data_IF_624040493908
#
_entry.id   IF_624040493908
#
_cell.length_a   1.000
_cell.length_b   1.000
_cell.length_c   1.000
_cell.angle_alpha   90.00
_cell.angle_beta   90.00
_cell.angle_gamma   90.00
#
_symmetry.space_group_name_H-M   'P 1'
#
loop_
_entity.id
_entity.type
_entity.pdbx_description
1 polymer ?
#
# COMPACT_ATOMS: atom_id res chain seq x y z
N UNK A 1 -13.19 -6.68 9.12
CA UNK A 1 -13.67 -5.40 8.69
C UNK A 1 -14.07 -5.84 7.00
N UNK A 2 -15.34 -4.70 6.75
CA UNK A 2 -15.64 -4.95 5.23
C UNK A 2 -14.49 -3.83 4.45
N UNK A 3 -14.04 -4.16 3.33
CA UNK A 3 -13.70 -3.42 2.66
C UNK A 3 -14.35 -2.32 1.48
N UNK A 4 -14.45 -1.22 1.38
CA UNK A 4 -15.23 -0.34 0.80
C UNK A 4 -14.63 -0.38 -0.97
N UNK A 5 -15.84 -0.22 -1.64
CA UNK A 5 -15.70 -0.98 -3.02
C UNK A 5 -16.27 0.76 -4.03
N UNK A 6 -15.94 1.26 -5.45
CA UNK A 6 -16.51 1.50 -6.05
C UNK A 6 -17.63 1.26 -6.66
N UNK A 7 -18.56 1.63 -7.25
CA UNK A 7 -19.29 2.86 -7.17
C UNK A 7 -19.74 3.18 -5.41
N UNK A 8 -20.55 2.55 -4.79
CA UNK A 8 -20.80 3.08 -3.92
C UNK A 8 -20.50 3.56 -2.88
N UNK A 9 -18.84 3.26 -2.37
CA UNK A 9 -18.34 4.08 -1.30
C UNK A 9 -17.41 5.16 -2.31
N UNK A 10 -17.40 5.43 -3.56
CA UNK A 10 -16.43 6.71 -3.97
C UNK A 10 -16.45 7.47 -3.13
N UNK A 11 -17.54 8.15 -2.21
CA UNK A 11 -16.65 9.76 -1.70
C UNK A 11 -16.11 9.28 -0.49
N UNK A 12 -15.75 8.17 0.39
CA UNK A 12 -15.15 7.84 1.37
C UNK A 12 -13.73 7.74 0.99
N UNK A 13 -13.30 6.85 -0.45
CA UNK A 13 -12.63 6.81 -0.96
C UNK A 13 -11.53 7.82 -1.15
N UNK A 14 -12.31 8.47 -2.01
CA UNK A 14 -12.09 9.61 -2.63
C UNK A 14 -11.28 11.03 -1.24
N UNK A 15 -11.80 10.72 0.13
CA UNK A 15 -11.24 11.50 0.85
C UNK A 15 -9.65 11.84 1.62
N UNK A 16 -9.28 12.92 1.66
CA UNK A 16 -8.00 12.81 2.40
C UNK A 16 -8.28 12.19 3.69
N UNK A 17 -7.01 11.63 4.05
CA UNK A 17 -7.10 10.86 5.57
C UNK A 17 -6.20 11.81 6.24
N UNK A 18 -6.47 12.31 7.57
CA UNK A 18 -5.80 12.87 8.85
C UNK A 18 -4.79 12.06 9.77
N UNK A 19 -3.78 12.81 9.97
CA UNK A 19 -3.11 12.52 10.27
C UNK A 19 -3.76 12.13 11.97
N UNK A 20 -3.02 10.97 12.61
CA UNK A 20 -2.52 10.69 13.44
C UNK A 20 -1.72 11.64 14.97
N UNK A 21 -1.96 11.89 15.77
CA UNK A 21 -1.21 12.47 16.62
C UNK A 21 -0.93 11.93 18.15
N UNK A 22 -1.33 10.62 18.34
CA UNK A 22 -1.43 9.67 19.30
C UNK A 22 -1.35 7.97 18.66
N UNK A 23 -0.52 7.47 19.88
CA UNK A 23 -0.76 5.66 19.26
C UNK A 23 -1.60 5.50 20.55
N UNK A 24 -3.02 5.10 20.76
CA UNK A 24 -3.64 4.71 21.91
C UNK A 24 -4.37 3.14 21.70
N UNK A 25 -5.04 2.72 22.94
CA UNK A 25 -4.99 1.31 22.55
C UNK A 25 -6.63 0.99 21.36
N UNK A 26 -7.19 1.96 21.06
CA UNK A 26 -7.67 2.11 20.07
C UNK A 26 -7.61 2.30 18.40
N UNK A 27 -6.29 2.83 18.44
CA UNK A 27 -5.75 2.93 16.93
C UNK A 27 -5.06 1.36 17.23
N UNK A 28 -4.66 1.00 18.10
CA UNK A 28 -3.76 -0.68 18.15
C UNK A 28 -4.78 -1.66 17.76
N UNK A 29 -6.09 -1.48 18.49
CA UNK A 29 -6.81 -2.96 17.98
C UNK A 29 -7.46 -2.12 16.69
N UNK A 30 -7.50 -1.34 16.19
CA UNK A 30 -7.95 -1.11 14.83
C UNK A 30 -6.58 -1.23 13.36
N UNK A 31 -5.48 -0.90 14.22
CA UNK A 31 -4.11 -1.65 13.35
C UNK A 31 -4.56 -3.75 13.27
N UNK A 32 -4.46 -4.01 14.40
CA UNK A 32 -5.09 -5.32 14.79
C UNK A 32 -5.59 -6.05 13.80
N UNK A 33 -7.53 -5.07 13.75
CA UNK A 33 -8.46 -5.33 12.88
C UNK A 33 -8.28 -5.14 11.19
N UNK A 34 -7.42 -4.52 11.07
CA UNK A 34 -6.75 -4.05 9.63
C UNK A 34 -5.42 -5.21 9.81
N UNK A 35 -4.55 -5.48 10.09
CA UNK A 35 -4.16 -6.61 9.31
C UNK A 35 -4.78 -7.65 8.92
N UNK A 36 -5.53 -8.15 10.10
CA UNK A 36 -6.33 -9.44 10.04
C UNK A 36 -7.44 -9.02 8.41
N UNK A 37 -7.53 -8.14 8.50
CA UNK A 37 -8.31 -7.91 7.51
C UNK A 37 -7.60 -8.03 5.94
N UNK A 38 -6.28 -7.40 5.90
CA UNK A 38 -5.60 -7.76 4.60
C UNK A 38 -5.26 -9.28 4.45
N UNK A 39 -4.73 -9.77 5.78
CA UNK A 39 -4.36 -11.17 5.53
C UNK A 39 -5.68 -12.41 5.39
N UNK A 40 -6.74 -11.68 5.34
CA UNK A 40 -8.29 -12.49 4.62
C UNK A 40 -8.12 -12.68 3.27
N UNK A 41 -7.36 -11.64 2.60
CA UNK A 41 -7.98 -11.64 1.70
C UNK A 41 -6.68 -12.47 0.38
N UNK A 42 -7.56 -13.32 0.22
CA UNK A 42 -6.30 -14.39 -0.97
C UNK A 42 -6.85 -14.72 -2.35
N UNK A 43 -7.98 -14.04 -2.69
CA UNK A 43 -8.25 -14.01 -4.01
C UNK A 43 -8.78 -12.46 -4.64
N UNK A 44 -8.02 -11.54 -5.22
CA UNK A 44 -6.40 -11.92 -5.10
C UNK A 44 -6.04 -11.67 -4.02
N UNK A 45 -4.38 -11.99 -3.79
CA UNK A 45 -3.67 -12.30 -2.58
C UNK A 45 -3.57 -10.56 -2.17
N UNK A 46 -4.14 -10.11 -0.97
CA UNK A 46 -3.64 -8.58 -0.08
C UNK A 46 -2.49 -8.18 -0.22
N UNK A 47 -1.85 -7.28 -0.84
CA UNK A 47 -0.16 -7.06 -0.53
C UNK A 47 -0.37 -5.58 0.70
N UNK A 48 -1.52 -4.84 -0.05
CA UNK A 48 -1.81 -3.31 0.61
C UNK A 48 -2.78 -2.96 1.39
N UNK A 49 -3.55 -2.30 2.01
CA UNK A 49 -5.16 -1.74 3.00
C UNK A 49 -4.61 -0.51 3.63
N UNK A 50 -4.99 0.36 3.01
CA UNK A 50 -5.41 1.66 4.04
C UNK A 50 -6.55 1.68 4.48
N UNK A 51 -6.73 2.16 5.47
CA UNK A 51 -7.40 2.93 6.43
C UNK A 51 -8.61 3.12 5.97
N UNK A 52 -8.52 4.14 5.07
CA UNK A 52 -9.59 4.77 4.18
C UNK A 52 -10.56 3.92 3.97
N UNK A 53 -10.19 2.70 3.07
CA UNK A 53 -10.30 1.53 2.18
C UNK A 53 -11.70 0.07 3.20
N UNK A 54 -11.59 0.91 4.95
CA UNK A 54 -12.00 0.45 5.62
C UNK A 54 -12.62 1.21 6.46
N UNK A 55 -13.24 2.25 6.13
CA UNK A 55 -14.07 3.25 6.32
C UNK A 55 -13.54 4.50 7.21
N UNK A 56 -12.11 4.46 7.54
CA UNK A 56 -11.32 5.15 8.54
C UNK A 56 -10.89 6.27 7.78
N UNK A 57 -10.89 6.81 7.28
CA UNK A 57 -10.25 8.31 6.86
C UNK A 57 -9.08 8.93 7.84
N UNK A 58 -7.63 7.91 8.25
CA UNK A 58 -6.72 8.48 8.86
C UNK A 58 -6.10 7.55 8.24
N UNK A 59 -4.15 8.65 8.13
CA UNK A 59 -3.13 8.34 7.72
C UNK A 59 -2.16 7.04 8.29
N UNK A 60 -2.94 5.84 7.86
CA UNK A 60 -2.37 4.88 8.49
C UNK A 60 -2.95 3.95 6.58
N UNK A 61 -1.67 3.05 6.77
CA UNK A 61 -1.73 1.63 5.52
C UNK A 61 -1.21 0.53 6.68
N UNK A 62 -1.52 -0.68 6.15
CA UNK A 62 -0.54 -1.77 6.19
C UNK A 62 -0.25 -2.47 5.05
N UNK A 63 0.76 -3.01 5.04
CA UNK A 63 1.43 -3.94 3.96
C UNK A 63 1.72 -5.08 4.31
N UNK A 64 1.50 -6.52 3.49
CA UNK A 64 1.93 -7.95 3.94
C UNK A 64 2.82 -8.33 2.57
N UNK A 65 3.97 -7.88 3.27
CA UNK A 65 5.02 -8.22 1.63
C UNK A 65 5.90 -9.46 2.34
N UNK A 66 6.76 -9.91 1.14
CA UNK A 66 7.84 -10.90 1.71
C UNK A 66 9.18 -9.70 2.02
N UNK A 67 9.98 -10.18 2.83
CA UNK A 67 10.83 -9.33 3.41
C UNK A 67 12.05 -9.91 2.95
N UNK A 68 13.09 -8.68 2.44
CA UNK A 68 14.39 -9.36 1.85
C UNK A 68 14.95 -10.35 2.38
N UNK A 69 15.50 -11.10 2.09
CA UNK A 69 15.83 -12.46 2.58
C UNK A 69 15.33 -13.32 3.65
N UNK A 70 13.94 -12.92 3.18
CA UNK A 70 12.84 -13.87 4.29
C UNK A 70 11.72 -14.53 2.85
N UNK A 71 11.30 -15.62 2.64
CA UNK A 71 10.40 -16.04 1.80
C UNK A 71 8.98 -15.85 2.49
N UNK A 72 9.04 -15.67 3.80
CA UNK A 72 7.91 -15.17 5.30
C UNK A 72 7.37 -13.53 4.87
N UNK A 73 6.28 -13.46 4.44
CA UNK A 73 5.42 -11.98 4.14
C UNK A 73 5.26 -11.58 5.67
N UNK A 74 5.74 -10.40 6.08
CA UNK A 74 5.85 -9.07 7.45
C UNK A 74 4.44 -8.63 7.32
N UNK A 75 3.74 -8.41 8.32
CA UNK A 75 2.65 -7.28 8.79
C UNK A 75 3.69 -6.06 8.84
N UNK A 76 3.24 -4.91 8.26
CA UNK A 76 4.08 -3.36 8.66
C UNK A 76 2.77 -2.73 8.73
N UNK A 77 2.72 -1.86 9.23
CA UNK A 77 1.42 -0.61 9.28
C UNK A 77 2.85 0.45 9.10
N UNK A 78 2.21 1.50 8.48
CA UNK A 78 2.97 3.18 8.43
C UNK A 78 1.57 3.76 8.96
N UNK A 79 2.28 4.65 9.78
CA UNK A 79 1.90 5.43 9.77
C UNK A 79 2.19 7.13 10.12
N UNK A 80 1.50 8.09 9.12
CA UNK A 80 1.43 9.07 8.78
C UNK A 80 2.60 9.18 7.73
N UNK A 81 2.32 7.77 7.07
CA UNK A 81 3.81 8.20 5.56
C UNK A 81 3.86 9.62 4.94
N UNK A 82 4.93 9.88 4.79
CA UNK A 82 5.23 10.64 3.63
C UNK A 82 6.46 10.07 2.68
N UNK A 83 6.59 10.28 1.51
CA UNK A 83 7.47 10.27 0.28
C UNK A 83 8.70 11.34 0.41
N UNK A 84 9.44 11.12 0.70
CA UNK A 84 10.82 12.23 1.10
C UNK A 84 11.88 12.85 -0.09
N UNK A 85 12.38 11.42 -1.10
CA UNK A 85 12.48 11.68 -2.26
C UNK A 85 12.52 10.32 -2.74
N UNK A 86 12.78 10.60 -4.33
CA UNK A 86 12.47 9.58 -5.11
C UNK A 86 13.11 9.68 -6.39
N UNK A 87 13.30 8.95 -7.58
CA UNK A 87 14.46 9.84 -8.72
C UNK A 87 13.57 10.36 -9.63
N UNK A 88 13.85 10.94 -10.49
CA UNK A 88 13.08 11.39 -12.06
C UNK A 88 12.22 10.73 -12.77
N UNK A 89 12.80 9.82 -12.57
CA UNK A 89 12.36 8.34 -13.53
C UNK A 89 10.98 7.65 -12.73
N UNK A 90 9.78 7.22 -14.00
CA UNK A 90 9.26 6.14 -13.05
C UNK A 90 9.39 5.23 -14.62
N UNK A 91 8.78 3.77 -13.79
CA UNK A 91 9.11 2.62 -14.41
C UNK A 91 7.51 2.33 -14.29
N UNK A 92 6.99 1.38 -15.53
CA UNK A 92 5.91 0.57 -15.20
C UNK A 92 6.03 -1.28 -14.51
N UNK A 93 7.16 -0.90 -14.26
CA UNK A 93 7.19 -2.41 -13.26
C UNK A 93 7.52 -3.37 -13.67
N UNK A 94 8.21 -3.23 -15.19
CA UNK A 94 8.63 -4.37 -15.77
C UNK A 94 9.42 -5.51 -15.51
N UNK A 95 10.52 -5.23 -14.40
CA UNK A 95 11.14 -6.17 -13.52
C UNK A 95 10.30 -6.62 -12.46
N UNK A 96 8.91 -6.47 -12.17
CA UNK A 96 8.58 -7.26 -11.10
C UNK A 96 7.47 -8.28 -11.60
N UNK A 97 7.65 -8.03 -12.43
CA UNK A 97 6.54 -9.66 -13.60
C UNK A 97 7.26 -10.95 -13.30
N UNK A 98 6.89 -11.36 -12.41
CA UNK A 98 7.53 -12.69 -12.07
C UNK A 98 7.66 -14.01 -13.27
N UNK A 99 8.73 -14.43 -12.86
CA UNK A 99 9.05 -15.59 -14.14
C UNK A 99 10.00 -15.76 -14.97
N UNK A 100 11.23 -14.60 -14.54
CA UNK A 100 12.74 -14.60 -15.18
C UNK A 100 13.91 -14.82 -14.21
N UNK A 101 13.74 -16.34 -14.56
CA UNK A 101 15.48 -16.58 -14.64
C UNK A 101 16.00 -16.76 -15.84
N UNK A 102 15.38 -16.54 -17.07
CA UNK A 102 15.63 -16.25 -18.32
C UNK A 102 15.19 -15.12 -19.12
N UNK A 103 15.89 -14.10 -19.18
CA UNK A 103 15.38 -13.00 -20.42
C UNK A 103 14.86 -13.36 -21.75
N UNK A 104 13.43 -13.46 -22.02
CA UNK A 104 12.87 -13.72 -23.00
C UNK A 104 12.24 -12.46 -24.01
N UNK A 105 12.45 -12.51 -24.71
CA UNK A 105 11.75 -11.13 -25.68
C UNK A 105 10.27 -10.50 -25.30
N UNK A 106 9.92 -11.70 -24.69
CA UNK A 106 8.22 -11.51 -24.23
C UNK A 106 8.27 -10.79 -22.85
N UNK A 107 9.43 -10.37 -22.42
CA UNK A 107 9.35 -9.59 -20.96
C UNK A 107 9.48 -8.23 -20.65
N UNK A 108 9.18 -7.78 -21.62
CA UNK A 108 8.73 -6.09 -21.36
C UNK A 108 6.98 -5.77 -21.32
N UNK A 109 6.57 -7.29 -20.20
CA UNK A 109 4.85 -6.60 -19.97
C UNK A 109 5.08 -5.51 -18.48
N UNK A 110 4.03 -4.37 -18.69
CA UNK A 110 4.15 -3.98 -17.64
C UNK A 110 3.83 -4.49 -16.39
N UNK A 111 3.91 -3.84 -15.53
CA UNK A 111 3.31 -4.81 -13.77
C UNK A 111 1.58 -3.72 -14.07
N UNK A 112 0.42 -5.14 -13.61
CA UNK A 112 -0.64 -4.55 -13.74
C UNK A 112 -0.76 -4.26 -11.89
N UNK A 113 -1.54 -2.62 -12.22
CA UNK A 113 -2.22 -2.67 -10.00
C UNK A 113 -3.42 -3.31 -10.37
N UNK A 114 -3.95 -4.09 -9.42
CA UNK A 114 -5.11 -3.98 -9.41
C UNK A 114 -5.57 -3.57 -7.75
N UNK A 115 -6.56 -3.43 -7.62
CA UNK A 115 -6.64 -2.84 -6.33
C UNK A 115 -8.08 -3.43 -5.58
N UNK A 116 -8.17 -3.80 -4.03
CA UNK A 116 -9.56 -4.43 -3.35
C UNK A 116 -10.38 -3.68 -3.47
N UNK A 117 -10.25 -2.25 -3.53
CA UNK A 117 -12.07 -1.32 -3.61
C UNK A 117 -12.12 -1.13 -4.97
N UNK A 118 -11.40 -1.70 -5.93
CA UNK A 118 -11.83 -1.55 -7.52
C UNK A 118 -11.50 -3.15 -8.21
N UNK A 119 -12.44 -3.80 -7.33
CA UNK A 119 -12.12 -5.41 -7.90
C UNK A 119 -12.23 -5.77 -9.43
N UNK A 120 -11.76 -6.90 -9.85
CA UNK A 120 -11.81 -7.29 -10.88
C UNK A 120 -11.40 -5.89 -12.25
N UNK A 121 -10.59 -5.05 -12.04
CA UNK A 121 -10.06 -3.93 -12.58
C UNK A 121 -8.75 -3.55 -12.60
N UNK A 122 -7.86 -4.09 -13.45
CA UNK A 122 -6.23 -3.86 -13.35
C UNK A 122 -5.81 -2.64 -14.20
N UNK A 123 -4.44 -2.00 -14.00
CA UNK A 123 -4.46 -1.22 -14.79
C UNK A 123 -2.84 -1.21 -14.71
N UNK A 124 -1.75 -0.26 -15.98
CA UNK A 124 -0.45 0.15 -15.81
C UNK A 124 -0.58 1.41 -15.26
N UNK A 125 0.82 1.85 -14.48
CA UNK A 125 0.83 2.88 -13.40
C UNK A 125 2.32 2.94 -13.79
N UNK A 126 3.08 4.15 -13.93
CA UNK A 126 3.67 4.81 -14.08
C UNK A 126 4.49 4.61 -12.63
N UNK A 127 5.20 4.34 -11.67
CA UNK A 127 5.53 4.45 -10.54
C UNK A 127 7.36 5.22 -10.24
N UNK A 128 7.75 5.70 -9.41
CA UNK A 128 8.78 5.71 -8.76
C UNK A 128 9.78 4.22 -8.30
N UNK A 129 10.95 3.80 -9.36
CA UNK A 129 10.97 2.65 -9.46
C UNK A 129 11.91 2.31 -7.96
N UNK A 130 11.88 3.44 -6.95
CA UNK A 130 12.34 3.36 -5.21
C UNK A 130 12.13 4.63 -5.00
N UNK A 131 12.03 4.66 -3.41
CA UNK A 131 11.83 5.82 -2.81
C UNK A 131 12.03 5.77 -1.13
N UNK A 132 12.12 6.85 -0.85
CA UNK A 132 13.04 7.38 0.85
C UNK A 132 11.43 7.89 1.20
N UNK A 133 11.25 7.23 2.11
CA UNK A 133 9.70 7.60 2.85
C UNK A 133 9.69 7.62 4.59
N UNK A 134 8.83 8.70 5.21
CA UNK A 134 9.43 8.73 6.33
C UNK A 134 8.23 8.46 7.19
N UNK A 135 7.89 7.54 8.38
CA UNK A 135 7.21 7.04 9.05
C UNK A 135 6.96 6.28 10.12
N UNK A 136 5.94 6.53 11.19
CA UNK A 136 5.98 5.63 12.02
C UNK A 136 5.69 4.45 11.83
N UNK A 137 6.88 3.38 11.80
CA UNK A 137 6.51 2.03 11.40
C UNK A 137 6.54 1.07 12.55
N UNK A 138 5.44 0.35 12.85
CA UNK A 138 4.94 -1.25 13.66
C UNK A 138 4.87 -2.16 12.92
N UNK A 139 5.78 -2.94 12.95
CA UNK A 139 5.73 -4.78 13.17
C UNK A 139 4.64 -5.26 13.26
N UNK A 140 3.36 -6.30 12.92
CA UNK A 140 2.85 -7.00 13.42
C UNK A 140 2.61 -7.59 14.34
N UNK A 141 4.12 -8.23 15.00
CA UNK A 141 4.50 -8.44 15.83
C UNK A 141 4.61 -7.88 16.80
N UNK A 142 4.89 -6.43 17.07
CA UNK A 142 5.11 -5.64 17.88
C UNK A 142 3.78 -5.21 18.16
N UNK A 143 2.48 -5.15 18.00
CA UNK A 143 1.12 -5.02 18.62
C UNK A 143 0.45 -5.22 19.66
N UNK A 144 1.74 -6.25 20.28
CA UNK A 144 1.32 -6.68 21.64
C UNK A 144 1.96 -6.60 22.17
N UNK A 145 3.09 -5.30 22.24
CA UNK A 145 4.37 -4.74 23.08
C UNK A 145 4.01 -3.67 22.59
N UNK A 146 3.23 -2.79 22.41
CA UNK A 146 3.19 -1.09 21.76
C UNK A 146 3.89 -0.20 23.04
N UNK A 147 4.43 -0.64 24.12
CA UNK A 147 4.84 0.66 25.51
C UNK A 147 5.88 1.59 24.74
N UNK A 148 6.60 0.60 24.05
CA UNK A 148 7.74 1.50 23.17
C UNK A 148 7.36 2.90 22.18
N UNK A 149 5.63 2.35 21.98
CA UNK A 149 5.02 3.75 21.14
C UNK A 149 4.21 4.81 21.35
N UNK A 150 3.70 4.70 23.22
CA UNK A 150 2.48 5.50 23.58
C UNK A 150 3.26 6.67 23.81
N UNK A 151 4.63 6.80 23.97
CA UNK A 151 5.35 7.87 23.80
C UNK A 151 4.95 9.36 23.12
N UNK A 152 4.46 10.57 23.75
CA UNK A 152 4.15 11.44 22.53
C UNK A 152 5.50 11.56 21.58
N UNK A 153 6.00 11.10 20.97
CA UNK A 153 6.79 11.06 19.67
C UNK A 153 6.73 9.94 19.19
N UNK A 154 5.89 9.80 17.85
CA UNK A 154 5.94 8.89 16.89
C UNK A 154 6.98 8.54 16.34
N UNK A 155 7.66 8.09 17.14
CA UNK A 155 9.00 7.57 16.63
C UNK A 155 9.47 7.64 15.03
N UNK A 156 8.99 8.29 14.39
CA UNK A 156 8.85 8.30 12.86
C UNK A 156 10.76 8.06 12.39
N UNK A 157 11.09 6.73 11.40
CA UNK A 157 11.93 6.63 10.71
C UNK A 157 11.89 6.73 9.39
N UNK A 158 13.19 6.72 8.63
CA UNK A 158 13.22 6.93 7.63
C UNK A 158 13.37 5.49 7.18
N UNK A 159 12.87 4.90 5.73
CA UNK A 159 12.79 3.43 5.12
C UNK A 159 12.89 3.74 3.68
N UNK A 160 13.64 2.86 2.98
CA UNK A 160 14.02 3.38 1.71
C UNK A 160 13.41 2.03 1.23
N UNK A 161 12.84 1.76 0.29
CA UNK A 161 11.60 0.84 -0.53
C UNK A 161 12.14 0.98 -2.16
N UNK A 162 11.93 -0.12 -2.48
CA UNK A 162 12.19 -0.49 -3.72
C UNK A 162 11.44 -1.70 -4.45
N UNK A 163 11.20 -1.53 -5.63
CA UNK A 163 10.77 -2.80 -6.47
C UNK A 163 8.45 -3.01 -6.03
N UNK A 164 8.40 -4.35 -5.54
CA UNK A 164 6.87 -3.79 -5.87
C UNK A 164 6.98 -3.39 -3.95
N UNK A 165 7.70 -3.53 -2.89
CA UNK A 165 7.48 -2.92 -1.49
C UNK A 165 7.53 -1.21 -1.80
N UNK A 166 8.10 -0.63 -2.49
CA UNK A 166 8.03 1.01 -2.97
C UNK A 166 6.78 1.04 -3.92
N UNK A 167 6.38 0.22 -5.04
CA UNK A 167 5.40 0.48 -5.45
C UNK A 167 4.02 0.27 -4.44
N UNK A 168 3.66 -0.78 -3.85
CA UNK A 168 2.80 -0.86 -3.15
C UNK A 168 2.67 0.34 -2.04
N UNK A 169 3.72 0.93 -1.37
CA UNK A 169 3.80 2.23 -0.53
C UNK A 169 2.92 3.29 -1.25
N UNK A 170 3.46 3.80 -2.52
CA UNK A 170 2.84 4.32 -3.46
C UNK A 170 1.74 4.64 -3.73
N UNK A 171 0.78 3.36 -3.69
CA UNK A 171 -0.38 2.80 -3.93
C UNK A 171 -1.15 2.95 -2.38
N UNK A 172 -0.92 2.89 -1.58
CA UNK A 172 -1.50 2.77 -0.49
C UNK A 172 -1.56 4.21 0.08
N UNK A 173 -0.43 5.36 -0.05
CA UNK A 173 -0.07 6.80 0.02
C UNK A 173 -0.88 7.30 -0.96
N UNK A 174 -1.33 6.49 -2.00
CA UNK A 174 -2.36 7.76 -2.82
C UNK A 174 -3.71 7.04 -2.04
N UNK A 175 -3.90 6.16 -1.76
CA UNK A 175 -5.60 6.18 -1.14
C UNK A 175 -5.53 6.95 0.03
N UNK A 176 -4.28 7.17 0.58
CA UNK A 176 -4.59 8.50 2.04
C UNK A 176 -4.61 9.86 1.41
N UNK A 177 -4.22 9.55 0.07
CA UNK A 177 -4.86 11.48 -0.37
C UNK A 177 -6.25 11.09 -1.33
N UNK A 178 -7.03 10.23 -1.35
CA UNK A 178 -8.06 9.69 -1.99
C UNK A 178 -8.24 9.92 -3.87
N UNK A 179 -6.71 9.62 -3.92
CA UNK A 179 -6.65 8.98 -5.36
C UNK A 179 -6.36 7.51 -5.45
N UNK A 180 -6.89 7.01 -6.45
CA UNK A 180 -6.72 5.66 -6.73
C UNK A 180 -6.25 5.23 -8.03
N UNK A 181 -6.23 4.05 -7.87
CA UNK A 181 -4.64 3.81 -9.48
C UNK A 181 -4.80 3.87 -10.58
N UNK A 182 -6.47 4.08 -11.13
CA UNK A 182 -7.40 4.37 -12.10
C UNK A 182 -7.15 5.74 -12.59
N UNK A 183 -7.13 6.98 -11.50
CA UNK A 183 -6.99 8.11 -11.80
C UNK A 183 -5.00 7.94 -12.39
N UNK A 184 -4.23 7.67 -12.17
CA UNK A 184 -3.20 7.53 -12.47
C UNK A 184 -2.92 6.73 -14.16
N UNK A 185 -3.56 5.32 -14.04
CA UNK A 185 -4.25 4.53 -15.27
C UNK A 185 -4.14 5.63 -16.23
N UNK A 186 -5.40 6.53 -16.14
CA UNK A 186 -6.39 7.62 -16.91
C UNK A 186 -5.17 8.61 -17.43
N UNK A 187 -4.33 9.74 -16.36
CA UNK A 187 -3.67 10.48 -16.56
C UNK A 187 -2.30 10.56 -17.45
N UNK A 188 -1.83 8.93 -17.49
CA UNK A 188 -0.79 8.85 -18.09
C UNK A 188 -1.01 8.03 -19.45
N UNK A 189 -2.03 7.72 -19.51
CA UNK A 189 -2.58 7.04 -20.89
C UNK A 189 -1.93 5.64 -20.97
N UNK A 190 -2.55 4.91 -19.80
CA UNK A 190 -1.91 3.51 -19.68
C UNK A 190 -3.17 2.54 -20.04
N UNK A 191 -2.80 1.50 -19.94
CA UNK A 191 -3.62 0.55 -20.43
C UNK A 191 -4.57 0.10 -19.15
N UNK A 192 -6.16 -0.12 -19.56
CA UNK A 192 -7.02 -0.50 -18.05
C UNK A 192 -7.56 -1.86 -18.68
N UNK A 193 -7.48 -3.03 -18.19
CA UNK A 193 -8.30 -3.98 -18.15
C UNK A 193 -9.35 -4.35 -17.35
N UNK A 194 -10.23 -4.89 -17.64
CA UNK A 194 -11.51 -5.40 -16.77
C UNK A 194 -11.38 -7.48 -16.67
N UNK A 195 -11.26 -7.91 -15.64
CA UNK A 195 -11.84 -9.20 -15.68
C UNK A 195 -13.62 -9.32 -15.90
N UNK A 196 -13.90 -10.78 -16.58
CA UNK A 196 -15.17 -10.74 -17.09
C UNK A 196 -15.87 -11.23 -15.60
#
# INVERSE_FOLDING_TARGET
MRILTVPEDTKILRSKSREISTIDDELVKFLGDLGKTLKRQSDPQGIGLSAVQVGRPVRVFATYLPMENTDKPELLFYINPKIISHPNEMTLGEDLVEGNSQRSADNDRPFLEGCLSIPKVYGTVLRWPWINARATVISGNDLLDISKYRRSNLGLIDVSLNGLAGRVFQHELDHLNGILFTDHTMAQNGIMYREE
#
